data_IF_996258676062
#
_entry.id   IF_996258676062
#
_cell.length_a   1.000
_cell.length_b   1.000
_cell.length_c   1.000
_cell.angle_alpha   90.00
_cell.angle_beta   90.00
_cell.angle_gamma   90.00
#
_symmetry.space_group_name_H-M   'P 1'
#
loop_
_entity.id
_entity.type
_entity.pdbx_description
1 polymer ?
#
# COMPACT_ATOMS: atom_id res chain seq x y z
N UNK A 1 -32.39 6.68 -59.60
CA UNK A 1 -30.98 5.29 -58.39
C UNK A 1 -29.78 5.92 -58.30
N UNK A 2 -29.66 6.05 -56.57
CA UNK A 2 -29.01 6.59 -55.82
C UNK A 2 -27.80 6.82 -55.81
N UNK A 3 -27.31 8.37 -56.11
CA UNK A 3 -25.70 8.34 -55.86
C UNK A 3 -25.76 9.40 -54.34
N UNK A 4 -25.15 8.26 -53.63
CA UNK A 4 -24.42 8.41 -52.51
C UNK A 4 -23.37 9.18 -52.47
N UNK A 5 -23.52 10.45 -51.76
CA UNK A 5 -22.58 11.41 -51.50
C UNK A 5 -21.96 10.55 -50.17
N UNK A 6 -20.12 10.39 -50.36
CA UNK A 6 -19.68 10.29 -49.70
C UNK A 6 -18.40 11.66 -48.73
N UNK A 7 -19.72 12.23 -48.01
CA UNK A 7 -18.83 12.85 -46.97
C UNK A 7 -17.95 12.72 -46.05
N UNK A 8 -16.86 13.20 -46.82
CA UNK A 8 -15.37 12.77 -46.39
C UNK A 8 -15.07 14.24 -45.43
N UNK A 9 -15.73 13.98 -43.80
CA UNK A 9 -15.34 15.41 -42.62
C UNK A 9 -13.45 14.73 -42.54
N UNK A 10 -12.84 15.89 -43.00
CA UNK A 10 -11.76 16.35 -42.83
C UNK A 10 -11.47 16.60 -41.00
N UNK A 11 -11.02 15.46 -40.14
CA UNK A 11 -10.60 15.64 -38.70
C UNK A 11 -9.38 16.17 -39.19
N UNK A 12 -9.57 17.59 -38.39
CA UNK A 12 -8.54 18.46 -38.16
C UNK A 12 -7.03 17.42 -37.39
N UNK A 13 -6.05 17.22 -37.99
CA UNK A 13 -4.85 16.53 -36.51
C UNK A 13 -4.25 17.76 -36.06
N UNK A 14 -4.65 18.93 -35.59
CA UNK A 14 -3.89 19.80 -34.70
C UNK A 14 -4.51 19.54 -33.01
N UNK A 15 -4.74 18.43 -32.54
CA UNK A 15 -5.25 18.57 -30.90
C UNK A 15 -4.34 17.75 -30.87
N UNK A 16 -3.78 19.38 -29.46
CA UNK A 16 -2.66 18.92 -28.55
C UNK A 16 -2.60 17.89 -27.58
N UNK A 17 -2.12 16.85 -27.91
CA UNK A 17 -2.10 15.57 -27.08
C UNK A 17 -2.59 16.09 -25.30
N UNK A 18 -1.66 17.32 -24.66
CA UNK A 18 -2.12 17.93 -23.28
C UNK A 18 -4.11 17.60 -23.25
N UNK A 19 -4.45 17.95 -24.17
CA UNK A 19 -6.26 18.30 -24.35
C UNK A 19 -6.70 16.86 -24.33
N UNK A 20 -5.97 16.07 -25.00
CA UNK A 20 -6.53 14.26 -24.59
C UNK A 20 -6.29 13.88 -23.68
N UNK A 21 -5.06 13.81 -23.10
CA UNK A 21 -4.49 13.29 -21.49
C UNK A 21 -5.30 14.57 -20.40
N UNK A 22 -5.64 15.84 -20.54
CA UNK A 22 -6.68 16.60 -19.55
C UNK A 22 -8.45 15.50 -19.37
N UNK A 23 -8.71 14.93 -20.83
CA UNK A 23 -10.26 14.55 -20.81
C UNK A 23 -10.07 13.09 -19.96
N UNK A 24 -9.25 12.41 -19.75
CA UNK A 24 -8.71 10.97 -19.07
C UNK A 24 -9.67 11.33 -17.63
N UNK A 25 -10.97 11.37 -17.14
CA UNK A 25 -10.98 11.40 -16.03
C UNK A 25 -10.97 9.81 -15.11
N UNK A 26 -9.73 9.32 -15.22
CA UNK A 26 -9.64 8.48 -14.69
C UNK A 26 -10.33 8.26 -12.76
N UNK A 27 -11.37 8.29 -12.74
CA UNK A 27 -11.96 8.30 -11.09
C UNK A 27 -11.37 6.89 -10.69
N UNK A 28 -10.55 7.45 -9.55
CA UNK A 28 -9.69 6.74 -8.22
C UNK A 28 -10.43 6.23 -6.98
N UNK A 29 -10.96 4.93 -6.93
CA UNK A 29 -11.66 5.12 -5.53
C UNK A 29 -10.96 3.71 -4.85
N UNK A 30 -11.13 4.05 -3.99
CA UNK A 30 -10.72 2.75 -3.08
C UNK A 30 -11.52 1.64 -3.03
N UNK A 31 -10.49 0.63 -3.32
CA UNK A 31 -11.38 -1.06 -3.49
C UNK A 31 -12.41 -1.32 -2.56
N UNK A 32 -11.79 -0.68 -1.06
CA UNK A 32 -12.71 -1.45 0.35
C UNK A 32 -13.60 -0.99 0.75
N UNK A 33 -13.65 0.79 0.97
CA UNK A 33 -14.69 1.20 1.29
C UNK A 33 -15.25 2.21 0.09
N UNK A 34 -14.98 2.32 -1.11
CA UNK A 34 -15.60 2.82 -2.30
C UNK A 34 -15.35 4.57 -2.51
N UNK A 35 -14.53 5.31 -1.42
CA UNK A 35 -14.49 6.27 -1.56
C UNK A 35 -13.42 6.93 -2.31
N UNK A 36 -13.77 8.35 -2.87
CA UNK A 36 -12.94 8.79 -3.81
C UNK A 36 -11.74 9.12 -3.49
N UNK A 37 -10.43 8.79 -4.07
CA UNK A 37 -8.60 9.26 -4.10
C UNK A 37 -8.21 9.81 -4.38
N UNK A 38 -9.03 10.71 -5.90
CA UNK A 38 -8.49 11.06 -6.90
C UNK A 38 -8.21 13.05 -6.43
N UNK A 39 -6.54 13.14 -6.66
CA UNK A 39 -6.06 14.03 -5.98
C UNK A 39 -6.33 15.29 -6.71
N UNK A 40 -6.76 15.53 -7.37
CA UNK A 40 -7.59 16.34 -8.68
C UNK A 40 -8.70 16.94 -8.61
N UNK A 41 -9.51 16.32 -7.64
CA UNK A 41 -10.73 16.64 -7.28
C UNK A 41 -11.07 17.02 -5.73
N UNK A 42 -11.93 17.92 -5.63
CA UNK A 42 -12.03 18.62 -4.37
C UNK A 42 -12.28 18.04 -3.02
N UNK A 43 -13.12 17.18 -3.14
CA UNK A 43 -13.84 16.39 -2.49
C UNK A 43 -13.17 14.48 -2.16
N UNK A 44 -11.95 14.64 -1.97
CA UNK A 44 -11.32 12.99 -1.94
C UNK A 44 -10.68 13.03 -0.73
N UNK A 45 -10.45 11.53 -0.40
CA UNK A 45 -9.86 11.42 0.88
C UNK A 45 -8.11 10.78 0.35
N UNK A 46 -7.40 11.61 0.76
CA UNK A 46 -5.69 10.81 0.61
C UNK A 46 -5.84 9.05 0.88
N UNK A 47 -5.09 8.73 -0.14
CA UNK A 47 -4.68 7.37 -0.50
C UNK A 47 -3.44 7.02 -0.79
N UNK A 48 -2.68 5.42 -0.49
CA UNK A 48 -1.78 5.78 -0.94
C UNK A 48 -1.32 4.21 -1.27
N UNK A 49 -0.83 4.33 -2.31
CA UNK A 49 -0.23 3.24 -3.50
C UNK A 49 0.99 2.62 -3.26
N UNK A 50 0.62 1.31 -3.11
CA UNK A 50 1.98 0.55 -3.36
C UNK A 50 2.43 0.00 -4.58
N UNK A 51 3.92 0.56 -4.68
CA UNK A 51 4.58 0.90 -5.97
C UNK A 51 4.76 -0.69 -6.89
N UNK A 52 5.36 -1.33 -5.76
CA UNK A 52 5.45 -3.07 -6.07
C UNK A 52 4.19 -3.59 -6.65
N UNK A 53 2.97 -3.43 -6.24
CA UNK A 53 1.86 -4.16 -6.53
C UNK A 53 0.74 -3.41 -7.08
N UNK A 54 1.11 -2.12 -7.42
CA UNK A 54 0.52 -0.88 -7.89
C UNK A 54 -1.24 -1.19 -7.01
N UNK A 55 -1.58 -1.57 -5.79
CA UNK A 55 -2.83 -1.40 -5.47
C UNK A 55 -2.93 -0.01 -4.68
N UNK A 56 -3.75 0.48 -4.83
CA UNK A 56 -4.12 1.67 -3.74
C UNK A 56 -5.54 2.02 -2.96
N UNK A 57 -5.05 2.38 -2.17
CA UNK A 57 -6.47 2.46 -0.60
C UNK A 57 -6.17 3.43 -0.40
N UNK A 58 -7.54 4.30 0.26
CA UNK A 58 -7.76 5.46 1.39
C UNK A 58 -6.55 4.96 2.13
N UNK A 59 -6.24 5.65 2.75
CA UNK A 59 -5.16 5.73 3.98
C UNK A 59 -5.90 5.16 5.56
N UNK A 60 -7.15 5.26 5.36
CA UNK A 60 -7.99 5.11 6.64
C UNK A 60 -8.58 3.13 6.56
N UNK A 61 -8.47 2.76 5.26
CA UNK A 61 -8.81 1.26 4.83
C UNK A 61 -6.94 0.55 5.64
N UNK A 62 -6.14 1.64 4.35
CA UNK A 62 -4.85 1.36 5.07
C UNK A 62 -4.45 0.97 6.65
N UNK A 63 -4.85 1.81 7.48
CA UNK A 63 -4.60 2.16 8.95
C UNK A 63 -5.79 0.78 9.85
N UNK A 64 -6.66 0.59 9.04
CA UNK A 64 -7.56 -0.31 9.39
C UNK A 64 -7.10 -1.74 9.50
N UNK A 65 -6.52 -2.11 8.31
CA UNK A 65 -6.32 -3.31 7.68
C UNK A 65 -4.66 -3.74 8.58
N UNK A 66 -4.31 -2.77 8.73
CA UNK A 66 -2.56 -3.03 9.95
C UNK A 66 -2.88 -2.93 11.03
N UNK A 67 -3.43 -2.20 11.76
CA UNK A 67 -4.17 -2.37 13.30
C UNK A 67 -5.26 -3.76 13.09
N UNK A 68 -5.68 -4.23 12.28
CA UNK A 68 -5.82 -5.42 12.40
C UNK A 68 -5.09 -6.78 12.41
N UNK A 69 -4.19 -6.65 11.36
CA UNK A 69 -2.84 -7.48 11.44
C UNK A 69 -1.91 -7.64 12.77
N UNK A 70 -1.52 -6.10 13.05
CA UNK A 70 -1.18 -6.27 14.78
C UNK A 70 -1.99 -7.07 16.01
N UNK A 71 -3.22 -6.84 15.68
CA UNK A 71 -3.99 -7.52 16.99
C UNK A 71 -3.94 -8.52 17.01
N UNK A 72 -4.09 -9.23 15.63
CA UNK A 72 -3.71 -10.46 15.54
C UNK A 72 -2.62 -11.37 15.17
N UNK A 73 -1.86 -10.22 16.04
CA UNK A 73 -0.57 -11.18 16.50
C UNK A 73 0.87 -10.92 15.16
N UNK A 74 0.30 -11.19 13.71
CA UNK A 74 1.23 -11.22 12.62
C UNK A 74 2.31 -9.95 12.92
N UNK A 75 3.06 -10.71 12.09
CA UNK A 75 4.94 -9.54 11.57
C UNK A 75 4.96 -9.49 10.29
N UNK A 76 3.73 -10.14 9.71
CA UNK A 76 3.78 -10.05 8.39
C UNK A 76 2.70 -9.16 8.06
N UNK A 77 2.93 -7.61 7.41
CA UNK A 77 2.58 -6.68 6.95
C UNK A 77 1.94 -6.73 5.43
N UNK A 78 1.17 -7.51 4.73
CA UNK A 78 0.59 -7.66 3.67
C UNK A 78 -0.20 -6.48 2.69
N UNK A 79 0.26 -6.12 1.53
CA UNK A 79 -1.19 -5.46 0.80
C UNK A 79 -2.59 -6.06 1.41
N UNK A 80 -3.44 -5.19 1.48
CA UNK A 80 -5.30 -5.61 1.24
C UNK A 80 -5.55 -6.15 0.14
N UNK A 81 -4.89 -5.74 -1.23
CA UNK A 81 -5.46 -6.58 -2.38
C UNK A 81 -5.63 -8.24 -1.97
N UNK A 82 -6.64 -8.41 -2.74
CA UNK A 82 -7.27 -9.89 -2.59
C UNK A 82 -6.35 -10.60 -3.34
N UNK A 83 -5.83 -11.99 -2.77
CA UNK A 83 -4.49 -12.81 -3.12
C UNK A 83 -3.32 -12.34 -3.91
N UNK A 84 -2.93 -10.61 -2.85
CA UNK A 84 -1.89 -9.81 -2.87
C UNK A 84 -1.17 -10.14 -1.42
N UNK A 85 0.30 -10.97 -1.54
CA UNK A 85 0.88 -11.43 -0.78
C UNK A 85 1.96 -10.42 -0.09
N UNK A 86 2.23 -9.42 -1.51
CA UNK A 86 3.45 -7.83 -1.53
C UNK A 86 3.49 -7.78 0.21
N UNK A 87 4.73 -7.74 0.91
CA UNK A 87 5.52 -7.02 2.07
C UNK A 87 5.38 -5.72 1.64
N UNK A 88 4.37 -5.09 3.13
CA UNK A 88 4.50 -3.55 3.23
C UNK A 88 6.23 -3.23 3.89
N UNK A 89 6.52 -2.19 3.45
CA UNK A 89 7.95 -1.56 3.82
C UNK A 89 7.84 -1.04 4.92
N UNK A 90 8.86 -0.67 5.70
CA UNK A 90 8.67 0.25 6.72
C UNK A 90 8.34 1.75 6.63
N UNK A 91 9.03 2.35 5.22
CA UNK A 91 8.55 3.88 5.11
C UNK A 91 7.22 3.31 4.79
N UNK A 92 6.04 3.17 4.15
CA UNK A 92 4.89 3.02 3.99
C UNK A 92 4.25 2.73 5.38
N UNK A 93 4.66 1.92 6.25
CA UNK A 93 3.86 1.32 6.98
C UNK A 93 4.07 3.21 8.26
N UNK A 94 5.45 3.69 8.50
CA UNK A 94 5.69 4.60 9.22
C UNK A 94 4.65 6.04 8.46
N UNK A 95 4.55 5.67 7.50
CA UNK A 95 3.56 7.25 6.98
C UNK A 95 2.19 7.05 7.54
N UNK A 96 1.57 5.66 7.50
CA UNK A 96 0.31 5.12 7.84
C UNK A 96 0.24 5.54 9.32
N UNK A 97 1.18 4.54 10.18
CA UNK A 97 0.77 4.38 11.72
C UNK A 97 1.91 5.11 12.49
N UNK A 98 1.67 5.33 13.94
CA UNK A 98 2.23 6.01 14.92
C UNK A 98 3.62 4.90 15.07
N UNK A 99 5.06 5.81 15.04
CA UNK A 99 6.25 5.24 14.91
C UNK A 99 6.08 4.22 16.39
N UNK A 100 5.35 4.28 17.48
CA UNK A 100 5.31 3.41 18.69
C UNK A 100 4.49 1.39 18.02
N UNK A 101 3.66 1.76 17.35
CA UNK A 101 3.03 0.34 16.51
C UNK A 101 4.07 0.47 15.56
N UNK A 102 4.70 0.52 15.01
CA UNK A 102 5.53 0.12 13.86
C UNK A 102 6.91 -0.29 14.95
N UNK A 103 7.09 0.08 15.74
CA UNK A 103 8.51 -0.22 16.70
C UNK A 103 7.66 -1.79 16.94
N UNK A 104 6.73 -1.94 17.80
CA UNK A 104 6.18 -3.10 18.42
C UNK A 104 5.96 -4.40 17.24
N UNK A 105 5.67 -3.92 15.93
CA UNK A 105 5.96 -4.77 15.08
C UNK A 105 7.43 -5.14 14.84
N UNK A 106 8.64 -4.58 14.36
CA UNK A 106 9.74 -4.99 14.09
C UNK A 106 10.42 -5.64 15.58
N UNK A 107 10.12 -5.23 16.83
CA UNK A 107 10.65 -6.04 17.68
C UNK A 107 10.16 -7.27 17.59
N UNK A 108 8.72 -7.52 17.46
CA UNK A 108 7.93 -9.03 17.63
C UNK A 108 8.68 -9.71 16.29
N UNK A 109 8.75 -9.20 15.49
CA UNK A 109 9.75 -9.52 13.89
C UNK A 109 10.94 -10.17 14.26
N UNK A 110 11.53 -9.52 15.59
CA UNK A 110 13.01 -9.71 15.93
C UNK A 110 13.36 -11.03 16.68
N UNK A 111 11.56 -10.63 17.57
CA UNK A 111 11.89 -11.52 18.00
C UNK A 111 11.54 -13.22 17.85
N UNK A 112 10.44 -13.15 16.57
CA UNK A 112 10.39 -14.55 15.97
C UNK A 112 11.60 -14.65 15.23
N UNK A 113 12.48 -13.88 14.60
CA UNK A 113 13.83 -14.70 13.99
C UNK A 113 14.74 -14.94 15.10
N UNK A 114 14.61 -14.43 16.36
CA UNK A 114 15.25 -14.84 17.02
C UNK A 114 15.38 -16.53 17.91
N UNK A 115 14.23 -16.90 17.47
CA UNK A 115 13.69 -18.48 17.78
C UNK A 115 14.24 -18.99 17.05
N UNK A 116 14.08 -19.06 15.65
CA UNK A 116 14.28 -19.62 15.05
C UNK A 116 15.55 -19.91 14.27
N UNK A 117 16.54 -18.83 15.25
CA UNK A 117 18.37 -19.28 14.83
C UNK A 117 18.21 -20.26 15.67
N UNK A 118 18.57 -22.01 15.62
CA UNK A 118 19.25 -22.58 17.04
C UNK A 118 20.13 -21.98 17.99
N UNK A 119 20.91 -20.99 17.81
CA UNK A 119 21.95 -20.85 19.14
C UNK A 119 22.14 -19.30 19.58
N UNK A 120 20.87 -18.75 19.37
CA UNK A 120 20.45 -17.34 20.16
C UNK A 120 19.46 -18.05 21.07
N UNK A 121 19.35 -17.23 22.78
CA UNK A 121 18.47 -17.31 23.44
C UNK A 121 18.67 -15.80 23.75
N UNK A 122 17.51 -15.31 24.24
CA UNK A 122 17.05 -13.84 25.20
C UNK A 122 17.52 -13.82 26.36
N UNK A 123 18.27 -12.85 26.64
CA UNK A 123 18.99 -12.47 28.02
C UNK A 123 17.56 -12.75 29.02
N UNK A 124 17.85 -13.58 30.52
CA UNK A 124 16.79 -14.44 31.28
C UNK A 124 16.42 -12.53 32.49
N UNK A 125 17.23 -11.65 32.06
CA UNK A 125 16.98 -10.63 33.06
C UNK A 125 15.78 -9.58 32.37
N UNK A 126 15.34 -8.81 33.25
CA UNK A 126 13.97 -8.08 33.00
C UNK A 126 14.40 -6.94 32.39
N UNK A 127 13.60 -6.43 31.28
CA UNK A 127 14.20 -5.90 30.30
C UNK A 127 15.61 -4.97 29.73
N UNK A 128 16.37 -6.72 29.67
CA UNK A 128 17.54 -6.66 28.91
C UNK A 128 17.35 -6.53 27.71
N UNK A 129 16.34 -6.77 27.09
CA UNK A 129 16.04 -6.65 25.58
C UNK A 129 17.61 -7.23 24.74
N UNK A 130 18.75 -8.21 25.27
CA UNK A 130 19.59 -8.64 24.42
C UNK A 130 19.47 -9.69 24.12
N UNK A 131 19.72 -10.47 23.06
CA UNK A 131 19.97 -12.05 22.71
C UNK A 131 21.53 -12.14 22.63
N UNK A 132 21.51 -13.21 23.20
CA UNK A 132 23.12 -13.72 22.90
C UNK A 132 23.09 -15.02 21.49
N UNK A 133 24.30 -14.86 21.28
CA UNK A 133 24.50 -16.21 20.47
C UNK A 133 25.45 -16.96 20.88
N UNK A 134 25.44 -17.82 21.02
CA UNK A 134 26.31 -19.15 21.14
C UNK A 134 26.93 -19.30 20.01
N UNK A 135 28.22 -19.27 20.26
CA UNK A 135 29.15 -19.45 19.35
C UNK A 135 29.66 -21.08 19.39
N UNK A 136 29.15 -22.36 18.68
CA UNK A 136 30.20 -23.60 18.88
C UNK A 136 31.15 -23.44 18.71
#
# INVERSE_FOLDING_TARGET
VAHTEVMQESVDFSMSLSSIVKNLDYEIFCDICYENINPTQSETVSGTKLSKCSHIFCDDCWRSHFRAKLKNASVKMTCPGYGCDEIVGPVTLLSLLPSVEVSQLYQRKFEEEAELLANSKWCPSPDCGRIVRLES
#
